data_IF_758563061418
#
_entry.id   IF_758563061418
#
_cell.length_a   1.000
_cell.length_b   1.000
_cell.length_c   1.000
_cell.angle_alpha   90.00
_cell.angle_beta   90.00
_cell.angle_gamma   90.00
#
_symmetry.space_group_name_H-M   'P 1'
#
loop_
_entity.id
_entity.type
_entity.pdbx_description
1 polymer ?
#
# COMPACT_ATOMS: atom_id res chain seq x y z
N UNK A 1 -7.02 -3.91 -15.68
CA UNK A 1 -8.65 -3.72 -15.21
C UNK A 1 -8.33 -3.10 -13.46
N UNK A 2 -8.04 -1.66 -13.06
CA UNK A 2 -8.05 -1.39 -11.84
C UNK A 2 -9.30 -1.58 -11.08
N UNK A 3 -9.47 -2.35 -10.54
CA UNK A 3 -10.98 -2.43 -9.97
C UNK A 3 -11.14 -0.76 -9.13
N UNK A 4 -12.77 -0.14 -9.68
CA UNK A 4 -13.04 0.82 -9.17
C UNK A 4 -13.48 0.59 -7.34
N UNK A 5 -12.39 0.19 -6.88
CA UNK A 5 -12.82 0.09 -5.59
C UNK A 5 -12.40 1.41 -4.80
N UNK A 6 -12.18 2.68 -5.59
CA UNK A 6 -12.41 4.01 -5.02
C UNK A 6 -14.02 4.51 -4.52
N UNK A 7 -14.48 4.39 -5.81
CA UNK A 7 -16.04 4.88 -5.77
C UNK A 7 -16.80 3.69 -4.82
N UNK A 8 -16.14 2.64 -4.39
CA UNK A 8 -16.95 1.51 -3.70
C UNK A 8 -17.01 2.24 -2.58
N UNK A 9 -15.74 2.49 -2.11
CA UNK A 9 -14.83 2.95 -0.80
C UNK A 9 -15.64 4.25 -0.81
N UNK A 10 -15.86 5.34 -1.40
CA UNK A 10 -16.45 6.78 -1.17
C UNK A 10 -18.37 6.40 -1.08
N UNK A 11 -18.72 5.16 -1.06
CA UNK A 11 -19.90 4.93 -0.88
C UNK A 11 -19.74 4.92 0.86
N UNK A 12 -19.20 4.00 1.01
CA UNK A 12 -19.68 3.40 2.62
C UNK A 12 -18.87 4.23 3.41
N UNK A 13 -17.73 5.44 2.98
CA UNK A 13 -17.30 6.65 3.85
C UNK A 13 -18.84 7.33 4.10
N UNK A 14 -19.85 7.33 3.35
CA UNK A 14 -21.21 8.42 3.81
C UNK A 14 -21.89 7.58 4.78
N UNK A 15 -21.60 6.54 5.68
CA UNK A 15 -22.10 5.86 6.61
C UNK A 15 -21.18 6.39 7.94
N UNK A 16 -21.93 6.84 8.82
CA UNK A 16 -20.84 7.31 9.92
C UNK A 16 -20.16 6.40 11.18
N UNK A 17 -20.69 5.60 11.17
CA UNK A 17 -20.26 4.03 11.54
C UNK A 17 -19.16 3.31 10.84
N UNK A 18 -19.42 3.58 9.66
CA UNK A 18 -18.19 2.97 8.86
C UNK A 18 -16.62 4.31 8.59
N UNK A 19 -17.20 5.37 8.61
CA UNK A 19 -16.36 6.32 8.53
C UNK A 19 -15.55 6.07 10.34
N UNK A 20 -15.93 6.08 11.36
CA UNK A 20 -15.27 6.11 12.59
C UNK A 20 -14.08 4.95 12.63
N UNK A 21 -14.70 3.65 12.38
CA UNK A 21 -13.98 2.61 12.10
C UNK A 21 -13.24 2.68 10.69
N UNK A 22 -12.99 3.55 9.50
CA UNK A 22 -12.10 4.08 9.00
C UNK A 22 -11.37 4.86 8.98
N UNK A 23 -11.37 5.80 10.04
CA UNK A 23 -10.35 6.83 10.74
C UNK A 23 -9.37 6.27 11.22
N UNK A 24 -9.75 5.06 11.95
CA UNK A 24 -8.65 4.30 12.49
C UNK A 24 -7.61 3.09 11.63
N UNK A 25 -8.12 3.20 10.36
CA UNK A 25 -7.16 2.58 9.61
C UNK A 25 -7.02 3.45 8.02
N UNK A 26 -6.82 4.68 8.23
CA UNK A 26 -6.86 5.58 7.30
C UNK A 26 -5.66 5.66 6.77
N UNK A 27 -4.84 5.64 7.37
CA UNK A 27 -3.08 5.47 7.54
C UNK A 27 -2.03 4.58 6.81
N UNK A 28 -2.79 2.83 7.31
CA UNK A 28 -2.59 1.56 6.86
C UNK A 28 -3.31 1.40 5.34
N UNK A 29 -4.31 2.04 4.94
CA UNK A 29 -4.80 2.07 3.64
C UNK A 29 -4.27 3.26 2.75
N UNK A 30 -3.23 4.33 3.05
CA UNK A 30 -2.77 5.33 2.63
C UNK A 30 -1.90 4.69 2.05
N UNK A 31 -0.72 3.65 3.30
CA UNK A 31 0.14 3.21 3.05
C UNK A 31 0.27 2.08 2.01
N UNK A 32 -0.68 1.09 1.97
CA UNK A 32 -0.96 0.23 0.85
C UNK A 32 -0.82 0.75 -0.67
N UNK A 33 -1.81 1.79 -0.64
CA UNK A 33 -2.41 2.32 -1.78
C UNK A 33 -1.03 3.34 -2.20
N UNK A 34 0.03 3.52 -1.65
CA UNK A 34 1.22 4.09 -2.06
C UNK A 34 2.31 2.94 -2.09
N UNK A 35 2.30 1.87 -1.45
CA UNK A 35 3.52 0.84 -2.30
C UNK A 35 2.56 0.52 -3.64
N UNK A 36 1.63 -0.02 -3.60
CA UNK A 36 0.92 -0.46 -5.00
C UNK A 36 0.98 0.15 -5.79
N UNK A 37 0.89 1.56 -6.04
CA UNK A 37 1.69 3.09 -6.48
C UNK A 37 3.15 2.83 -7.09
N UNK A 38 3.65 2.84 -6.43
CA UNK A 38 5.19 2.87 -6.31
C UNK A 38 5.83 1.48 -6.67
N UNK A 39 5.37 0.47 -6.98
CA UNK A 39 5.61 -0.51 -7.75
C UNK A 39 4.95 -0.52 -9.18
N UNK A 40 3.57 0.36 -9.53
CA UNK A 40 2.88 0.02 -10.55
C UNK A 40 3.56 1.05 -11.50
N UNK A 41 3.86 1.99 -10.84
CA UNK A 41 4.76 3.30 -11.32
C UNK A 41 6.37 2.85 -11.73
N UNK A 42 6.70 1.75 -11.35
CA UNK A 42 8.26 0.97 -11.60
C UNK A 42 8.21 -0.19 -12.35
N UNK A 43 7.05 -0.40 -12.89
CA UNK A 43 6.71 -1.07 -13.83
C UNK A 43 7.27 -2.57 -13.44
N UNK A 44 6.85 -3.22 -12.64
CA UNK A 44 7.02 -4.09 -11.92
C UNK A 44 5.86 -4.84 -11.43
N UNK A 45 5.96 -6.36 -11.62
CA UNK A 45 4.83 -7.17 -10.97
C UNK A 45 5.33 -7.26 -9.40
N UNK A 46 4.52 -7.99 -8.73
CA UNK A 46 4.44 -8.14 -7.26
C UNK A 46 5.39 -9.06 -7.24
N UNK A 47 5.53 -10.40 -7.96
CA UNK A 47 6.25 -11.29 -8.07
C UNK A 47 8.07 -10.73 -8.31
N UNK A 48 7.98 -9.52 -9.32
CA UNK A 48 9.27 -9.15 -9.52
C UNK A 48 9.54 -8.27 -8.61
N UNK A 49 8.72 -7.47 -7.55
CA UNK A 49 9.47 -6.45 -6.25
C UNK A 49 9.75 -7.39 -5.28
N UNK A 50 9.44 -8.55 -5.18
CA UNK A 50 9.35 -9.23 -3.98
C UNK A 50 10.69 -10.22 -4.74
N UNK A 51 10.79 -10.70 -5.56
CA UNK A 51 12.38 -10.90 -5.73
C UNK A 51 13.65 -9.76 -5.69
N UNK A 52 12.96 -8.73 -6.25
CA UNK A 52 14.39 -7.50 -5.43
C UNK A 52 14.86 -7.21 -3.86
N UNK A 53 13.17 -7.37 -3.42
CA UNK A 53 13.31 -7.07 -2.18
C UNK A 53 13.72 -8.39 -0.68
N UNK A 54 13.70 -9.58 -1.76
CA UNK A 54 13.75 -10.71 -0.73
C UNK A 54 13.04 -10.87 0.12
N UNK A 55 11.83 -11.07 -0.20
CA UNK A 55 10.26 -11.90 0.43
C UNK A 55 9.50 -12.50 -0.37
N UNK A 56 8.58 -12.87 -0.37
CA UNK A 56 7.54 -13.83 -0.98
C UNK A 56 6.36 -12.89 -1.75
N UNK A 57 5.68 -12.76 -2.75
CA UNK A 57 4.95 -12.25 -3.68
C UNK A 57 3.48 -12.10 -2.70
N UNK A 58 3.38 -13.15 -1.91
CA UNK A 58 2.24 -13.61 -0.87
C UNK A 58 2.29 -12.29 0.20
N UNK A 59 3.52 -12.08 0.26
CA UNK A 59 3.83 -11.14 1.39
C UNK A 59 3.48 -9.64 0.67
N UNK A 60 4.48 -9.32 -0.37
CA UNK A 60 3.99 -8.36 -1.33
C UNK A 60 2.31 -7.51 -1.50
N UNK A 61 1.52 -8.79 -1.73
CA UNK A 61 0.71 -8.95 -2.17
C UNK A 61 -0.57 -8.44 -0.61
N UNK A 62 0.13 -9.05 0.37
CA UNK A 62 -0.70 -8.76 1.67
C UNK A 62 -0.42 -7.63 2.08
N UNK A 63 0.54 -6.19 1.93
CA UNK A 63 1.09 -5.59 2.30
C UNK A 63 0.43 -4.32 1.26
N UNK A 64 0.73 -4.56 -0.20
CA UNK A 64 -0.28 -4.13 -0.87
C UNK A 64 -1.76 -3.45 -0.67
N UNK A 65 -2.12 -4.62 -0.21
CA UNK A 65 -4.06 -4.59 0.34
C UNK A 65 -3.96 -4.29 1.69
N UNK A 66 -3.23 -3.85 1.95
CA UNK A 66 -3.26 -3.32 3.96
C UNK A 66 -3.63 -4.23 4.53
N UNK A 67 -3.33 -5.74 4.13
CA UNK A 67 -3.73 -6.95 5.51
C UNK A 67 -2.87 -6.81 6.57
N UNK A 68 -1.14 -6.61 5.78
CA UNK A 68 -0.22 -6.24 6.84
C UNK A 68 0.56 -5.44 6.37
N UNK A 69 1.07 -4.43 7.61
CA UNK A 69 1.53 -2.93 7.80
C UNK A 69 3.20 -3.81 7.73
N UNK A 70 3.74 -3.24 6.67
CA UNK A 70 5.12 -3.66 6.84
C UNK A 70 6.39 -2.74 7.43
N UNK A 71 7.23 -3.17 8.14
CA UNK A 71 8.13 -2.67 8.72
C UNK A 71 8.69 -1.50 8.34
N UNK A 72 9.22 -0.05 8.95
CA UNK A 72 10.11 1.15 8.13
C UNK A 72 11.49 0.38 7.34
N UNK A 73 11.89 -0.74 7.96
CA UNK A 73 12.65 -1.04 6.90
C UNK A 73 12.45 -2.02 5.91
N UNK A 74 11.19 -2.15 5.78
CA UNK A 74 10.36 -3.15 4.56
C UNK A 74 10.22 -2.34 3.70
N UNK A 75 9.70 -0.91 4.00
CA UNK A 75 9.16 0.07 3.48
C UNK A 75 10.21 0.37 2.71
N UNK A 76 11.56 1.08 3.10
CA UNK A 76 12.41 1.52 3.00
C UNK A 76 13.35 0.61 1.46
N UNK A 77 13.55 -0.53 2.05
CA UNK A 77 13.76 -1.84 0.68
C UNK A 77 12.75 -1.51 -0.72
N UNK A 78 11.63 -1.45 0.13
CA UNK A 78 10.62 -1.50 -1.52
C UNK A 78 10.40 -0.23 -1.57
N UNK A 79 10.77 0.49 -1.05
CA UNK A 79 10.57 2.17 -1.95
C UNK A 79 12.00 2.21 -2.87
N UNK A 80 13.42 1.29 -2.17
CA UNK A 80 14.47 1.17 -3.04
C UNK A 80 14.30 0.28 -4.33
N UNK A 81 13.44 -0.91 -4.46
CA UNK A 81 13.86 -1.79 -5.13
C UNK A 81 12.60 -1.30 -6.55
N UNK A 82 11.44 -0.27 -5.79
CA UNK A 82 11.02 0.83 -6.88
C UNK A 82 11.46 1.85 -7.60
N UNK A 83 12.83 2.41 -7.49
CA UNK A 83 13.74 3.82 -7.83
C UNK A 83 13.08 4.78 -7.13
N UNK A 84 12.90 4.75 -5.66
CA UNK A 84 12.30 5.85 -5.27
C UNK A 84 12.71 5.85 -3.44
N UNK A 85 13.13 7.16 -2.87
CA UNK A 85 13.64 7.60 -1.83
C UNK A 85 12.57 7.28 -0.58
N UNK A 86 12.47 7.33 0.13
CA UNK A 86 11.60 7.02 1.30
C UNK A 86 11.88 8.77 2.29
N UNK A 87 10.59 9.35 2.36
CA UNK A 87 10.87 10.43 3.41
C UNK A 87 9.90 10.48 4.01
N UNK A 88 9.62 11.10 5.69
CA UNK A 88 8.62 11.22 6.35
C UNK A 88 8.14 12.49 6.87
N UNK A 89 7.20 13.31 6.36
CA UNK A 89 6.92 14.76 6.63
C UNK A 89 5.41 14.68 7.66
N UNK A 90 5.68 15.05 8.47
CA UNK A 90 4.67 15.73 9.71
C UNK A 90 3.84 16.84 8.89
N UNK A 91 2.43 17.07 8.78
CA UNK A 91 1.96 18.76 8.64
C UNK A 91 0.80 18.60 9.98
#
# INVERSE_FOLDING_TARGET
MVLDYREALQRELRNPDFQKAWDSFELEYKLADLLLKMRSEAGLSQAELAKRVGTTQSAIARMESGKVIPRLESLAKIAAACGKKLEIYAR
#
